data_IF_804275008352
#
_entry.id   IF_804275008352
#
_cell.length_a   1.000
_cell.length_b   1.000
_cell.length_c   1.000
_cell.angle_alpha   90.00
_cell.angle_beta   90.00
_cell.angle_gamma   90.00
#
_symmetry.space_group_name_H-M   'P 1'
#
loop_
_entity.id
_entity.type
_entity.pdbx_description
1 polymer ?
#
# COMPACT_ATOMS: atom_id res chain seq x y z
N UNK A 1 5.01 2.80 -12.36
CA UNK A 1 5.95 1.99 -11.51
C UNK A 1 7.22 2.02 -10.88
N UNK A 2 7.72 3.62 -9.97
CA UNK A 2 8.95 3.68 -9.60
C UNK A 2 9.46 2.65 -8.24
N UNK A 3 10.05 1.64 -8.62
CA UNK A 3 10.43 0.39 -7.61
C UNK A 3 11.37 1.08 -6.85
N UNK A 4 11.60 0.99 -5.35
CA UNK A 4 12.37 1.72 -4.35
C UNK A 4 12.69 0.34 -3.42
N UNK A 5 13.92 0.68 -3.31
CA UNK A 5 14.48 0.00 -1.93
C UNK A 5 14.31 0.56 -0.53
N UNK A 6 13.44 -0.40 0.20
CA UNK A 6 13.16 -0.50 1.43
C UNK A 6 13.79 -1.10 3.08
N UNK A 7 14.01 -0.71 3.83
CA UNK A 7 14.41 -1.65 4.88
C UNK A 7 13.19 -1.86 5.36
N UNK A 8 12.53 -3.31 5.37
CA UNK A 8 11.66 -4.06 5.63
C UNK A 8 11.91 -4.88 6.86
N UNK A 9 11.13 -5.21 7.92
CA UNK A 9 11.57 -5.41 9.46
C UNK A 9 11.43 -7.40 9.18
N UNK A 10 11.78 -7.61 8.58
CA UNK A 10 12.16 -9.39 8.99
C UNK A 10 13.55 -10.25 9.28
N UNK A 11 14.43 -9.11 8.43
CA UNK A 11 15.93 -9.65 8.53
C UNK A 11 16.89 -8.74 8.01
N UNK A 12 16.77 -7.48 8.20
CA UNK A 12 17.86 -6.68 7.59
C UNK A 12 18.12 -6.82 6.18
N UNK A 13 17.46 -7.41 5.72
CA UNK A 13 17.79 -7.17 3.90
C UNK A 13 16.85 -6.50 3.40
N UNK A 14 17.94 -5.62 2.66
CA UNK A 14 16.79 -4.51 1.92
C UNK A 14 16.49 -5.64 0.61
N UNK A 15 14.41 -5.18 0.68
CA UNK A 15 13.63 -5.85 -0.16
C UNK A 15 13.19 -4.34 -0.89
N UNK A 16 12.96 -5.37 -1.89
CA UNK A 16 12.15 -4.16 -3.16
C UNK A 16 10.57 -4.03 -2.60
N UNK A 17 10.33 -3.18 -2.25
CA UNK A 17 9.25 -2.27 -1.84
C UNK A 17 8.30 -1.37 -3.31
N UNK A 18 6.62 -1.28 -2.69
CA UNK A 18 5.96 0.15 -3.17
C UNK A 18 5.51 0.56 -2.72
N UNK A 19 5.00 1.41 -2.78
CA UNK A 19 3.95 2.54 -2.14
C UNK A 19 2.41 1.90 -2.03
N UNK A 20 1.64 2.11 -1.19
CA UNK A 20 0.36 1.71 -1.25
C UNK A 20 -0.22 2.10 -2.24
N UNK A 21 -0.30 3.43 -2.10
CA UNK A 21 -1.05 4.78 -2.93
C UNK A 21 -0.71 4.52 -4.46
N UNK A 22 0.56 4.11 -4.86
CA UNK A 22 0.95 3.93 -6.17
C UNK A 22 0.51 2.68 -6.56
N UNK A 23 0.56 1.28 -5.80
CA UNK A 23 -0.18 0.20 -6.11
C UNK A 23 -2.00 0.60 -6.07
N UNK A 24 -2.63 1.47 -5.81
CA UNK A 24 -3.99 1.30 -5.46
C UNK A 24 -4.08 2.36 -6.94
N UNK A 25 -3.37 3.24 -7.43
CA UNK A 25 -3.57 4.01 -8.62
C UNK A 25 -3.34 2.92 -10.13
N UNK A 26 -2.06 1.89 -9.88
CA UNK A 26 -1.65 1.14 -11.21
C UNK A 26 -2.88 0.00 -11.17
N UNK A 27 -3.63 -0.32 -10.24
CA UNK A 27 -4.57 -1.12 -10.00
C UNK A 27 -6.43 -1.03 -10.79
N UNK A 28 -6.06 0.67 -10.96
CA UNK A 28 -7.14 1.65 -11.01
C UNK A 28 -8.80 1.32 -10.40
N UNK A 29 -8.10 0.76 -8.64
CA UNK A 29 -8.93 0.62 -8.01
C UNK A 29 -10.13 2.02 -7.69
N UNK A 30 -11.37 1.89 -7.90
CA UNK A 30 -12.59 2.72 -7.55
C UNK A 30 -12.58 2.73 -6.02
N UNK A 31 -11.97 2.01 -5.33
CA UNK A 31 -12.78 2.04 -3.70
C UNK A 31 -11.57 3.35 -3.23
N UNK A 32 -11.92 4.31 -2.04
CA UNK A 32 -11.19 5.32 -1.61
C UNK A 32 -9.85 4.48 -1.06
N UNK A 33 -8.68 4.47 -0.96
CA UNK A 33 -7.88 4.21 -0.88
C UNK A 33 -7.35 3.27 0.55
N UNK A 34 -7.95 4.23 2.21
CA UNK A 34 -7.95 3.90 3.09
C UNK A 34 -9.13 2.38 3.40
N UNK A 35 -10.01 2.48 2.85
CA UNK A 35 -11.36 1.55 2.74
C UNK A 35 -11.19 0.06 2.16
N UNK A 36 -9.78 0.47 0.66
CA UNK A 36 -9.28 -0.78 0.28
C UNK A 36 -7.94 -1.61 0.53
N UNK A 37 -7.06 -0.55 1.42
CA UNK A 37 -5.86 -1.11 2.05
C UNK A 37 -6.90 -1.97 3.77
N UNK A 38 -7.62 -1.28 4.02
CA UNK A 38 -8.02 -2.03 5.27
C UNK A 38 -9.14 -3.76 5.16
N UNK A 39 -9.36 -3.19 4.06
CA UNK A 39 -9.44 -4.72 3.33
C UNK A 39 -8.79 -5.88 3.14
N UNK A 40 -7.53 -5.02 2.13
CA UNK A 40 -6.69 -6.12 1.63
C UNK A 40 -5.58 -6.36 3.09
N UNK A 41 -5.55 -5.97 4.26
CA UNK A 41 -5.06 -6.58 5.64
C UNK A 41 -5.52 -7.21 5.95
N UNK A 42 -7.19 -7.70 6.05
CA UNK A 42 -8.23 -8.57 6.34
C UNK A 42 -7.03 -10.40 6.20
N UNK A 43 -6.77 -10.13 4.49
CA UNK A 43 -5.89 -10.92 4.23
C UNK A 43 -4.93 -12.06 4.47
N UNK A 44 -4.60 -11.67 6.11
CA UNK A 44 -3.67 -12.53 6.40
C UNK A 44 -2.20 -11.75 6.29
N UNK A 45 -1.98 -10.46 5.72
CA UNK A 45 -0.65 -9.66 5.78
C UNK A 45 -0.53 -9.28 7.18
N UNK A 46 1.08 -9.33 7.30
CA UNK A 46 1.76 -9.38 8.67
C UNK A 46 2.34 -7.75 8.43
N UNK A 47 2.28 -7.13 9.54
CA UNK A 47 3.04 -5.76 9.41
C UNK A 47 4.54 -6.19 9.81
N UNK A 48 5.26 -5.13 9.69
CA UNK A 48 6.58 -5.20 9.40
C UNK A 48 7.45 -6.38 8.59
N UNK A 49 6.71 -7.66 8.06
CA UNK A 49 6.61 -8.40 7.11
C UNK A 49 6.18 -8.20 5.90
N UNK A 50 4.90 -8.19 5.73
CA UNK A 50 4.50 -7.66 4.22
C UNK A 50 4.32 -6.61 3.96
N UNK A 51 4.17 -5.65 5.04
CA UNK A 51 3.82 -4.32 4.46
C UNK A 51 4.91 -3.33 6.28
N UNK A 52 5.01 -2.13 5.99
CA UNK A 52 5.76 -1.26 6.75
C UNK A 52 4.43 0.04 6.56
N UNK A 53 3.78 0.58 8.12
CA UNK A 53 3.00 1.82 7.90
C UNK A 53 4.10 3.03 7.81
N UNK A 54 3.68 4.24 6.61
CA UNK A 54 4.59 5.35 6.48
C UNK A 54 3.57 6.40 6.68
N UNK A 55 3.51 7.30 7.74
CA UNK A 55 2.56 8.63 8.07
C UNK A 55 3.16 9.48 7.43
N UNK A 56 2.51 10.53 6.73
CA UNK A 56 2.97 11.66 5.90
C UNK A 56 2.18 12.62 6.53
N UNK A 57 2.94 14.00 6.96
CA UNK A 57 2.26 15.29 6.91
C UNK A 57 1.94 15.77 5.73
N UNK A 58 0.81 15.92 5.68
CA UNK A 58 -0.03 16.52 4.17
C UNK A 58 -0.51 18.11 4.70
N UNK A 59 -0.24 19.11 3.73
CA UNK A 59 -0.57 20.31 3.74
C UNK A 59 -2.03 20.21 3.69
N UNK A 60 -3.21 20.98 4.29
CA UNK A 60 -4.42 21.05 3.56
C UNK A 60 -4.38 22.04 2.72
N UNK A 61 -4.79 21.76 1.54
CA UNK A 61 -4.63 22.81 0.56
C UNK A 61 -6.40 24.17 0.72
N UNK A 62 -7.04 24.15 1.66
CA UNK A 62 -7.96 25.06 2.28
C UNK A 62 -8.16 25.67 3.18
N UNK A 63 -7.14 24.59 4.75
CA UNK A 63 -7.27 25.13 5.59
C UNK A 63 -5.45 25.50 6.07
N UNK A 64 -4.86 26.16 6.98
CA UNK A 64 -3.73 25.81 7.42
C UNK A 64 -3.61 24.89 8.54
N UNK A 65 -4.24 23.78 8.14
CA UNK A 65 -4.24 22.85 9.08
C UNK A 65 -3.22 21.40 8.39
N UNK A 66 -2.39 20.94 9.08
CA UNK A 66 -1.85 20.15 8.93
C UNK A 66 -2.68 18.50 8.62
N UNK A 67 -2.61 17.67 7.90
CA UNK A 67 -3.17 16.13 8.30
C UNK A 67 -2.19 15.31 8.59
N UNK A 68 -2.27 14.19 8.95
CA UNK A 68 -1.71 12.91 8.79
C UNK A 68 -2.75 11.65 7.79
N UNK A 69 -1.81 11.65 6.62
CA UNK A 69 -1.95 10.39 5.98
C UNK A 69 -1.16 9.43 6.22
N UNK A 70 -1.98 8.27 6.38
CA UNK A 70 -1.15 6.97 6.29
C UNK A 70 -1.35 6.64 4.97
N UNK A 71 -0.25 5.71 4.73
CA UNK A 71 -0.04 5.25 3.37
C UNK A 71 1.04 3.88 3.76
N UNK A 72 1.17 2.82 3.02
CA UNK A 72 1.60 1.30 3.45
C UNK A 72 2.83 0.88 2.46
N UNK A 73 3.92 1.06 2.90
CA UNK A 73 4.99 0.36 2.00
C UNK A 73 5.05 -0.99 2.00
N UNK A 74 4.76 -1.39 0.84
CA UNK A 74 4.64 -2.95 0.54
C UNK A 74 5.58 -3.87 -0.54
N UNK A 75 6.06 -5.06 0.77
CA UNK A 75 6.85 -5.53 -0.45
C UNK A 75 6.29 -5.96 -1.63
N UNK A 76 7.34 -6.14 -2.78
CA UNK A 76 7.12 -6.65 -4.09
C UNK A 76 7.07 -7.68 -3.89
N UNK A 77 6.87 -8.87 -3.28
CA UNK A 77 6.04 -9.94 -3.54
C UNK A 77 4.66 -10.38 -2.91
N UNK A 78 4.08 -9.24 -1.78
CA UNK A 78 2.95 -9.11 -1.12
C UNK A 78 2.21 -8.00 -2.35
N UNK A 79 2.98 -7.56 -2.96
CA UNK A 79 2.57 -6.27 -3.98
C UNK A 79 1.69 -7.48 -5.12
N UNK A 80 2.51 -8.08 -5.62
CA UNK A 80 2.11 -9.58 -6.79
C UNK A 80 0.69 -9.97 -6.01
N UNK A 81 1.28 -10.38 -4.95
CA UNK A 81 -0.17 -11.36 -4.24
C UNK A 81 -1.44 -10.54 -4.32
N UNK A 82 -1.32 -8.99 -3.76
CA UNK A 82 -2.82 -8.09 -4.25
C UNK A 82 -3.01 -8.28 -5.67
N UNK A 83 -2.14 -8.09 -6.63
CA UNK A 83 -2.74 -7.88 -8.06
C UNK A 83 -3.14 -8.94 -8.17
N UNK A 84 -2.61 -10.37 -8.16
CA UNK A 84 -3.61 -11.27 -8.42
C UNK A 84 -4.88 -11.85 -7.57
N UNK A 85 -5.06 -11.37 -6.12
CA UNK A 85 -6.44 -11.36 -5.84
C UNK A 85 -7.24 -10.47 -6.23
N UNK A 86 -7.39 -9.14 -6.68
CA UNK A 86 -7.61 -7.92 -7.26
C UNK A 86 -8.21 -8.69 -8.75
N UNK A 87 -7.49 -9.11 -9.36
CA UNK A 87 -7.99 -9.70 -11.08
C UNK A 87 -8.84 -11.36 -10.84
N UNK A 88 -8.47 -12.12 -9.48
CA UNK A 88 -9.46 -12.82 -9.43
C UNK A 88 -11.18 -12.40 -8.55
N UNK A 89 -11.32 -11.34 -8.07
CA UNK A 89 -12.37 -10.88 -7.58
C UNK A 89 -13.16 -9.91 -8.31
N UNK A 90 -12.34 -9.82 -9.23
CA UNK A 90 -13.47 -8.51 -10.68
C UNK A 90 -14.00 -9.34 -11.34
N UNK A 91 -15.30 -9.53 -11.47
CA UNK A 91 -16.44 -9.52 -12.25
C UNK A 91 -15.93 -8.72 -13.80
N UNK A 92 -15.62 -9.91 -14.56
CA UNK A 92 -15.72 -8.72 -16.09
C UNK A 92 -17.20 -8.24 -16.26
N UNK A 93 -17.56 -7.08 -16.36
CA UNK A 93 -18.55 -6.38 -16.81
C UNK A 93 -18.60 -6.03 -18.30
#
# INVERSE_FOLDING_TARGET
MIVQTYSVPKDYVRTVAVSGDELHQELEIGTRYNDWIERLLKYGFEQNIDYIIRSEKVHGQKRACTYEQVNHIITLDTAKEISMIQRSVIPKN
#
